data_IF_867219016181
#
_entry.id   IF_867219016181
#
_cell.length_a   1.000
_cell.length_b   1.000
_cell.length_c   1.000
_cell.angle_alpha   90.00
_cell.angle_beta   90.00
_cell.angle_gamma   90.00
#
_symmetry.space_group_name_H-M   'P 1'
#
loop_
_entity.id
_entity.type
_entity.pdbx_description
1 polymer ?
#
# COMPACT_ATOMS: atom_id res chain seq x y z
N UNK A 1 -4.24 -5.17 -6.80
CA UNK A 1 -4.56 -3.92 -7.58
C UNK A 1 -4.20 -3.07 -6.87
N UNK A 2 -3.01 -2.37 -7.47
CA UNK A 2 -2.14 -1.51 -7.61
C UNK A 2 -2.74 -0.16 -7.16
N UNK A 3 -2.22 0.57 -5.95
CA UNK A 3 -2.21 2.11 -6.61
C UNK A 3 -1.93 3.03 -6.13
N UNK A 4 -1.51 3.52 -6.96
CA UNK A 4 -0.94 5.43 -6.88
C UNK A 4 -1.40 6.59 -6.19
N UNK A 5 -0.45 7.23 -5.84
CA UNK A 5 -0.85 8.48 -4.40
C UNK A 5 -0.78 9.42 -5.44
N UNK A 6 -1.38 10.48 -6.65
CA UNK A 6 -0.69 11.62 -7.08
C UNK A 6 -0.97 12.63 -5.97
N UNK A 7 0.03 13.63 -6.27
CA UNK A 7 0.12 14.97 -5.73
C UNK A 7 -0.31 15.80 -6.56
N UNK A 8 -1.52 16.46 -6.79
CA UNK A 8 -1.81 17.28 -7.28
C UNK A 8 -1.24 19.10 -7.57
N UNK A 9 -0.82 19.23 -8.74
CA UNK A 9 -0.50 21.21 -8.36
C UNK A 9 -1.70 22.18 -7.76
N UNK A 10 -1.38 22.64 -7.75
CA UNK A 10 -2.35 23.68 -6.80
C UNK A 10 -3.40 24.34 -8.06
N UNK A 11 -2.66 24.37 -9.06
CA UNK A 11 -3.39 25.54 -10.60
C UNK A 11 -4.69 24.01 -10.86
N UNK A 12 -4.60 22.98 -10.93
CA UNK A 12 -6.04 22.54 -11.09
C UNK A 12 -6.98 22.25 -10.20
N UNK A 13 -8.90 22.56 -11.26
CA UNK A 13 -9.20 22.71 -10.46
C UNK A 13 -10.13 21.16 -9.91
N UNK A 14 -10.37 21.48 -8.81
CA UNK A 14 -11.32 19.93 -8.03
C UNK A 14 -12.28 19.23 -9.49
N UNK A 15 -13.14 20.02 -10.05
CA UNK A 15 -14.04 19.55 -10.92
C UNK A 15 -13.26 19.02 -12.03
N UNK A 16 -12.06 18.65 -12.47
CA UNK A 16 -11.50 18.73 -13.67
C UNK A 16 -10.88 17.59 -13.49
N UNK A 17 -11.03 16.79 -12.86
CA UNK A 17 -10.31 15.34 -12.05
C UNK A 17 -11.01 13.97 -12.21
N UNK A 18 -11.01 13.80 -13.57
CA UNK A 18 -11.67 12.26 -14.13
C UNK A 18 -10.75 11.59 -14.87
N UNK A 19 -10.86 10.25 -14.88
CA UNK A 19 -10.07 9.25 -15.60
C UNK A 19 -9.00 9.79 -16.31
N UNK A 20 -9.68 10.52 -17.61
CA UNK A 20 -9.32 11.23 -18.81
C UNK A 20 -8.13 12.68 -18.33
N UNK A 21 -8.72 13.28 -17.28
CA UNK A 21 -7.33 14.19 -17.40
C UNK A 21 -6.78 13.59 -15.88
N UNK A 22 -6.24 12.53 -15.60
CA UNK A 22 -5.50 11.62 -15.27
C UNK A 22 -4.05 11.48 -16.05
N UNK A 23 -4.85 10.72 -17.18
CA UNK A 23 -4.10 10.43 -18.02
C UNK A 23 -3.64 11.37 -18.92
N UNK A 24 -4.58 12.09 -19.14
CA UNK A 24 -3.93 13.64 -20.31
C UNK A 24 -3.17 14.33 -19.64
N UNK A 25 -2.89 14.80 -18.14
CA UNK A 25 -2.02 15.80 -17.37
C UNK A 25 -1.17 15.20 -16.85
N UNK A 26 -1.07 13.76 -16.43
CA UNK A 26 -0.19 13.14 -15.20
C UNK A 26 0.30 11.72 -16.01
N UNK A 27 0.09 11.39 -16.82
CA UNK A 27 0.28 10.28 -17.64
C UNK A 27 -0.11 8.91 -16.96
N UNK A 28 -1.22 9.12 -15.66
CA UNK A 28 -1.75 8.19 -15.22
C UNK A 28 -2.90 7.86 -15.77
N UNK A 29 -2.90 6.19 -15.90
CA UNK A 29 -4.24 5.20 -16.67
C UNK A 29 -4.65 4.97 -15.20
N UNK A 30 -5.62 5.25 -15.05
CA UNK A 30 -6.61 4.38 -13.65
C UNK A 30 -7.82 5.02 -13.49
N UNK A 31 -8.48 4.18 -12.51
CA UNK A 31 -9.49 5.04 -11.73
C UNK A 31 -9.76 5.44 -10.25
N UNK A 32 -10.27 6.76 -10.06
CA UNK A 32 -10.08 7.07 -8.61
C UNK A 32 -10.86 6.53 -7.57
N UNK A 33 -9.98 5.89 -6.27
CA UNK A 33 -9.99 4.88 -5.73
C UNK A 33 -10.59 5.73 -3.76
N UNK A 34 -11.44 5.13 -3.30
CA UNK A 34 -11.68 5.65 -2.04
C UNK A 34 -11.10 5.19 -0.68
N UNK A 35 -10.04 6.08 -0.17
CA UNK A 35 -8.27 5.71 0.05
C UNK A 35 -8.81 6.61 1.81
N UNK A 36 -8.43 7.96 1.50
CA UNK A 36 -8.52 9.03 1.92
C UNK A 36 -9.50 8.89 3.64
N UNK A 37 -9.19 9.21 4.64
CA UNK A 37 -9.86 9.75 5.48
C UNK A 37 -10.07 11.29 5.68
N UNK A 38 -11.50 11.60 5.96
CA UNK A 38 -11.50 12.91 5.96
C UNK A 38 -11.56 13.03 7.32
N UNK A 39 -11.17 14.51 7.70
CA UNK A 39 -11.33 14.60 9.49
C UNK A 39 -12.12 15.12 9.46
N UNK A 40 -12.67 14.77 11.29
CA UNK A 40 -13.93 14.35 11.71
C UNK A 40 -14.39 15.60 11.93
N UNK A 41 -14.00 16.93 12.09
CA UNK A 41 -14.29 18.07 12.46
C UNK A 41 -14.55 18.98 11.04
N UNK A 42 -14.60 18.20 9.75
CA UNK A 42 -14.86 18.83 8.59
C UNK A 42 -16.43 19.29 8.54
N UNK A 43 -16.03 20.59 8.01
CA UNK A 43 -17.28 21.48 7.81
C UNK A 43 -17.97 21.10 6.44
N UNK A 44 -19.74 21.52 6.31
CA UNK A 44 -20.12 20.89 5.41
C UNK A 44 -19.63 21.20 3.77
N UNK A 45 -19.40 23.06 3.98
CA UNK A 45 -18.71 23.35 2.62
C UNK A 45 -17.61 23.04 2.69
N UNK A 46 -16.46 22.63 3.36
CA UNK A 46 -15.24 21.88 2.92
C UNK A 46 -15.66 20.85 2.19
N UNK A 47 -16.73 20.52 2.20
CA UNK A 47 -16.63 18.50 1.52
C UNK A 47 -16.53 19.18 -0.16
N UNK A 48 -16.93 20.29 -0.70
CA UNK A 48 -17.09 20.58 -1.68
C UNK A 48 -15.01 20.31 -2.18
N UNK A 49 -14.29 20.70 -1.21
CA UNK A 49 -12.75 20.61 -2.12
C UNK A 49 -12.34 19.13 -1.78
N UNK A 50 -13.52 17.59 -1.36
CA UNK A 50 -12.51 16.36 -1.25
C UNK A 50 -13.21 16.10 -2.76
N UNK A 51 -12.17 14.94 -3.28
CA UNK A 51 -12.45 14.65 -4.47
C UNK A 51 -13.29 13.07 -4.13
N UNK A 52 -14.56 13.01 -4.41
CA UNK A 52 -15.25 11.88 -3.16
C UNK A 52 -15.80 11.35 -4.72
N UNK A 53 -15.98 9.61 -4.34
CA UNK A 53 -16.57 8.80 -5.66
C UNK A 53 -17.98 8.67 -4.93
N UNK A 54 -19.00 9.48 -4.32
CA UNK A 54 -20.26 9.95 -4.54
C UNK A 54 -20.90 10.27 -3.38
N UNK A 55 -22.02 10.72 -3.53
CA UNK A 55 -22.90 12.21 -2.92
C UNK A 55 -22.82 11.45 -2.58
N UNK A 56 -23.12 11.57 -0.74
CA UNK A 56 -24.54 11.80 0.40
C UNK A 56 -23.52 11.08 1.56
N UNK A 57 -22.87 10.45 1.63
CA UNK A 57 -21.60 10.02 3.06
C UNK A 57 -20.56 9.67 2.45
N UNK A 58 -19.14 10.18 3.15
CA UNK A 58 -17.92 9.19 3.31
C UNK A 58 -17.59 9.65 4.65
N UNK A 59 -17.22 8.39 4.82
CA UNK A 59 -15.98 8.67 5.76
C UNK A 59 -14.42 7.84 4.98
N UNK A 60 -14.48 7.89 3.74
CA UNK A 60 -13.57 7.69 2.87
C UNK A 60 -13.42 8.32 1.72
N UNK A 61 -12.82 9.44 0.93
CA UNK A 61 -12.58 10.29 -0.07
C UNK A 61 -11.14 9.38 -1.35
N UNK A 62 -11.86 10.28 -2.29
CA UNK A 62 -10.35 9.68 -3.16
C UNK A 62 -9.35 10.34 -2.92
N UNK A 63 -9.63 11.79 -2.38
CA UNK A 63 -8.71 12.97 -2.31
C UNK A 63 -9.10 14.46 -1.81
N UNK A 64 -8.23 15.09 -1.65
CA UNK A 64 -8.60 16.77 -1.37
C UNK A 64 -7.25 17.19 -1.03
N UNK A 65 -7.44 18.36 -0.21
CA UNK A 65 -6.23 19.22 0.26
C UNK A 65 -5.67 18.64 1.48
N UNK A 66 -4.27 18.48 1.96
CA UNK A 66 -3.54 17.74 2.86
C UNK A 66 -4.41 17.74 4.28
N UNK A 67 -4.62 19.30 4.18
CA UNK A 67 -5.05 19.90 6.00
C UNK A 67 -6.55 18.91 5.72
N UNK A 68 -7.22 18.55 4.97
CA UNK A 68 -8.69 17.84 5.19
C UNK A 68 -8.85 16.48 5.20
N UNK A 69 -7.55 16.11 5.18
CA UNK A 69 -7.16 14.27 5.03
C UNK A 69 -6.78 14.14 6.75
N UNK A 70 -6.93 12.79 7.29
CA UNK A 70 -6.88 12.35 8.27
C UNK A 70 -5.56 11.25 8.05
N UNK A 71 -4.68 11.97 7.76
CA UNK A 71 -3.47 11.04 7.26
C UNK A 71 -2.77 10.35 8.94
N UNK A 72 -3.09 10.76 9.93
CA UNK A 72 -2.53 10.70 11.27
C UNK A 72 -3.44 9.27 11.48
N UNK A 73 -4.81 9.55 11.32
CA UNK A 73 -5.61 8.37 12.08
C UNK A 73 -5.70 7.26 11.05
N UNK A 74 -5.48 7.41 9.96
CA UNK A 74 -5.09 6.28 8.51
C UNK A 74 -3.20 5.78 9.19
N UNK A 75 -2.73 6.36 9.10
CA UNK A 75 -1.24 5.44 10.10
C UNK A 75 -1.97 5.02 11.02
N UNK A 76 -2.38 5.32 11.96
CA UNK A 76 -3.01 4.80 13.11
C UNK A 76 -3.93 3.49 13.39
N UNK A 77 -4.61 3.62 12.65
CA UNK A 77 -5.90 2.86 12.02
C UNK A 77 -4.54 1.42 11.85
N UNK A 78 -4.16 1.59 10.61
CA UNK A 78 -3.56 0.65 9.92
C UNK A 78 -2.64 -0.02 10.75
N UNK A 79 -1.69 0.89 11.56
CA UNK A 79 -0.74 0.46 12.17
C UNK A 79 -1.51 -0.92 13.38
N UNK A 80 -2.26 -0.27 14.15
CA UNK A 80 -3.04 -1.19 15.07
C UNK A 80 -3.91 -2.33 14.24
N UNK A 81 -4.34 -2.50 13.51
CA UNK A 81 -4.73 -3.34 12.34
C UNK A 81 -3.76 -4.43 11.90
N UNK A 82 -2.48 -3.95 11.61
CA UNK A 82 -1.09 -4.79 11.56
C UNK A 82 -0.92 -5.73 13.00
N UNK A 83 -0.84 -5.07 13.84
CA UNK A 83 -0.83 -5.65 15.10
C UNK A 83 -1.40 -6.78 15.33
N UNK A 84 -3.32 -6.51 15.28
CA UNK A 84 -3.45 -7.32 15.47
C UNK A 84 -3.51 -8.92 14.47
N UNK A 85 -3.20 -8.84 13.12
CA UNK A 85 -2.86 -9.81 11.95
C UNK A 85 -1.59 -10.28 12.30
N UNK A 86 -0.63 -9.51 13.02
CA UNK A 86 0.70 -9.91 13.75
C UNK A 86 0.35 -11.07 14.28
N UNK A 87 -0.12 -11.05 15.57
CA UNK A 87 -0.63 -12.04 16.53
C UNK A 87 -1.23 -13.43 15.99
N UNK A 88 -2.45 -12.78 14.73
CA UNK A 88 -2.57 -13.90 14.08
C UNK A 88 -1.84 -14.95 13.50
N UNK A 89 -1.13 -14.33 12.81
CA UNK A 89 0.19 -14.83 12.25
C UNK A 89 1.50 -15.68 13.06
N UNK A 90 1.32 -14.81 14.19
CA UNK A 90 2.00 -15.61 15.29
C UNK A 90 1.83 -17.27 15.18
N UNK A 91 0.57 -17.00 15.56
CA UNK A 91 -0.54 -18.36 16.14
C UNK A 91 -0.13 -19.21 15.24
N UNK A 92 -0.64 -18.92 13.76
CA UNK A 92 -0.80 -19.94 12.56
C UNK A 92 0.76 -20.45 12.50
N UNK A 93 1.69 -19.36 12.13
CA UNK A 93 2.97 -20.28 12.07
C UNK A 93 4.01 -20.91 13.38
N UNK A 94 3.34 -20.99 14.25
CA UNK A 94 3.77 -21.44 15.66
C UNK A 94 4.32 -22.81 15.54
N UNK A 95 5.80 -23.04 16.25
CA UNK A 95 6.13 -24.29 15.44
C UNK A 95 7.02 -24.60 14.55
N UNK A 96 6.72 -23.39 13.45
CA UNK A 96 7.53 -23.71 12.36
C UNK A 96 9.02 -22.80 12.01
N UNK A 97 9.59 -23.41 11.70
CA UNK A 97 11.15 -22.74 11.67
C UNK A 97 10.95 -21.20 10.57
N UNK A 98 11.55 -19.89 10.41
CA UNK A 98 11.52 -18.97 9.81
C UNK A 98 11.70 -19.73 8.60
N UNK A 99 10.59 -19.13 7.51
CA UNK A 99 10.76 -19.74 5.98
C UNK A 99 11.90 -18.63 5.22
N UNK A 100 12.42 -18.42 4.10
CA UNK A 100 13.12 -18.10 3.10
C UNK A 100 12.14 -17.34 2.49
N UNK A 101 12.23 -16.14 2.72
CA UNK A 101 11.31 -15.29 1.35
C UNK A 101 11.87 -15.10 -0.09
N UNK A 102 10.44 -15.42 -0.61
CA UNK A 102 10.32 -15.11 -2.05
C UNK A 102 11.47 -14.63 -2.71
N UNK A 103 11.99 -13.29 -3.05
CA UNK A 103 12.65 -12.85 -3.67
C UNK A 103 14.41 -13.57 -3.49
N UNK A 104 14.72 -14.81 -2.38
CA UNK A 104 15.84 -15.37 -2.78
C UNK A 104 15.29 -16.25 -3.82
N UNK A 105 14.32 -17.22 -3.81
CA UNK A 105 13.86 -18.12 -5.14
C UNK A 105 14.07 -17.73 -6.47
N UNK A 106 13.35 -15.98 -6.41
CA UNK A 106 13.25 -15.58 -7.56
C UNK A 106 14.63 -15.09 -7.70
N UNK A 107 15.55 -14.67 -6.95
CA UNK A 107 16.84 -14.19 -7.67
C UNK A 107 17.77 -15.41 -8.04
N UNK A 108 17.35 -16.65 -7.34
CA UNK A 108 18.13 -17.92 -7.91
C UNK A 108 18.00 -18.19 -9.48
N UNK A 109 16.31 -18.07 -9.43
CA UNK A 109 15.79 -18.06 -11.13
C UNK A 109 15.98 -17.17 -11.56
N UNK A 110 16.17 -16.08 -11.90
CA UNK A 110 16.98 -14.69 -12.31
C UNK A 110 18.45 -15.02 -12.64
N UNK A 111 19.35 -15.71 -12.14
CA UNK A 111 20.82 -15.94 -12.20
C UNK A 111 20.86 -17.38 -13.35
N UNK A 112 20.33 -18.16 -13.44
CA UNK A 112 20.26 -19.51 -14.37
C UNK A 112 18.53 -19.89 -14.33
N UNK A 113 17.97 -19.47 -15.34
CA UNK A 113 16.73 -19.71 -15.41
C UNK A 113 16.22 -21.07 -16.24
N UNK A 114 17.25 -21.64 -16.86
CA UNK A 114 17.37 -22.43 -17.80
C UNK A 114 17.53 -24.04 -16.49
N UNK A 115 18.06 -23.98 -15.74
CA UNK A 115 18.53 -25.13 -14.83
C UNK A 115 17.49 -24.78 -13.60
N UNK A 116 17.33 -23.63 -13.04
CA UNK A 116 16.27 -23.54 -11.77
C UNK A 116 15.61 -22.35 -12.41
N UNK A 117 14.11 -23.11 -12.88
CA UNK A 117 12.82 -22.42 -13.33
C UNK A 117 12.09 -21.81 -12.33
N UNK A 118 11.38 -20.94 -13.25
CA UNK A 118 10.07 -20.31 -12.31
C UNK A 118 9.30 -21.24 -11.76
N UNK A 119 9.00 -22.48 -11.91
CA UNK A 119 8.07 -23.20 -11.20
C UNK A 119 8.56 -24.09 -10.03
N UNK A 120 9.96 -24.21 -10.54
CA UNK A 120 10.60 -24.87 -9.58
C UNK A 120 10.79 -24.36 -8.47
N UNK A 121 11.43 -22.83 -8.22
CA UNK A 121 11.48 -21.24 -7.13
C UNK A 121 10.13 -21.33 -6.58
N UNK A 122 8.61 -21.46 -7.35
CA UNK A 122 7.40 -21.54 -6.52
C UNK A 122 7.23 -22.71 -5.93
N UNK A 123 7.23 -24.11 -6.34
CA UNK A 123 7.42 -25.66 -5.69
C UNK A 123 8.37 -25.56 -4.25
N UNK A 124 9.82 -24.85 -4.57
CA UNK A 124 10.52 -24.89 -3.21
C UNK A 124 10.05 -23.68 -2.32
N UNK A 125 9.57 -22.55 -2.91
CA UNK A 125 9.04 -21.57 -1.89
C UNK A 125 8.09 -22.12 -1.00
N UNK A 126 6.83 -22.72 -2.30
CA UNK A 126 5.79 -23.35 -1.20
C UNK A 126 5.76 -24.58 -0.58
N UNK A 127 6.94 -25.34 -0.55
CA UNK A 127 7.34 -26.89 0.23
C UNK A 127 7.52 -26.20 1.88
N UNK A 128 7.76 -25.42 2.35
CA UNK A 128 8.20 -24.37 3.02
C UNK A 128 7.17 -24.89 4.22
N UNK A 129 7.49 -25.42 5.28
CA UNK A 129 6.04 -25.55 6.50
C UNK A 129 5.69 -24.47 6.81
N UNK A 130 6.16 -23.60 7.10
CA UNK A 130 6.24 -22.12 7.45
C UNK A 130 4.54 -21.50 6.20
N UNK A 131 5.04 -21.55 4.83
CA UNK A 131 4.33 -20.87 4.07
C UNK A 131 3.41 -22.21 3.57
N UNK A 132 3.41 -23.60 3.93
CA UNK A 132 1.83 -24.22 4.41
C UNK A 132 0.85 -24.22 5.13
N UNK A 133 1.69 -23.72 6.43
CA UNK A 133 0.55 -23.46 7.62
C UNK A 133 0.23 -22.28 7.41
N UNK A 134 0.98 -20.97 6.69
CA UNK A 134 0.12 -19.95 5.76
C UNK A 134 -1.47 -20.28 4.87
N UNK A 135 -0.89 -21.18 4.36
CA UNK A 135 -2.01 -21.32 3.52
C UNK A 135 -2.93 -22.25 3.66
N UNK A 136 -2.28 -23.02 4.73
CA UNK A 136 -3.79 -23.87 5.05
C UNK A 136 -4.62 -22.66 6.38
N UNK A 137 -4.01 -22.33 7.18
CA UNK A 137 -5.18 -21.28 7.36
C UNK A 137 -5.77 -20.20 6.58
N UNK A 138 -4.94 -19.44 5.68
CA UNK A 138 -5.68 -18.88 4.95
C UNK A 138 -6.96 -19.84 3.97
N UNK A 139 -6.83 -21.30 3.60
CA UNK A 139 -7.95 -21.79 3.06
C UNK A 139 -8.92 -22.13 3.90
N UNK A 140 -8.36 -22.16 5.82
CA UNK A 140 -9.47 -22.92 6.61
C UNK A 140 -10.46 -21.50 7.06
N UNK A 141 -9.61 -20.27 7.21
CA UNK A 141 -10.52 -19.02 7.28
C UNK A 141 -10.45 -18.28 6.25
N UNK A 142 -10.98 -18.47 5.41
CA UNK A 142 -10.98 -16.81 4.41
C UNK A 142 -11.42 -15.37 4.73
N UNK A 143 -11.21 -14.72 4.81
CA UNK A 143 -11.68 -13.21 5.25
C UNK A 143 -10.57 -12.25 4.72
N UNK A 144 -11.26 -11.08 4.80
CA UNK A 144 -9.97 -10.11 4.71
C UNK A 144 -9.15 -9.47 6.06
N UNK A 145 -8.20 -9.65 5.90
CA UNK A 145 -7.60 -8.96 7.04
C UNK A 145 -6.66 -10.21 7.70
N UNK A 146 -6.71 -11.32 7.27
CA UNK A 146 -5.72 -12.87 6.86
C UNK A 146 -4.51 -12.54 6.42
N UNK A 147 -3.54 -13.14 7.70
CA UNK A 147 -2.19 -13.33 6.93
C UNK A 147 -1.88 -13.68 5.59
N UNK A 148 -1.28 -12.60 4.56
CA UNK A 148 -1.01 -13.57 3.55
C UNK A 148 0.24 -13.69 3.06
N UNK A 149 0.58 -14.98 3.02
CA UNK A 149 2.21 -15.26 1.91
C UNK A 149 3.09 -14.34 1.56
N UNK A 150 2.34 -13.43 0.70
CA UNK A 150 3.17 -12.53 -0.07
C UNK A 150 3.71 -11.26 1.17
N UNK A 151 3.13 -10.93 2.37
CA UNK A 151 3.48 -10.52 3.34
C UNK A 151 5.00 -11.06 4.12
N UNK A 152 4.92 -12.63 3.68
CA UNK A 152 5.80 -12.99 4.82
C UNK A 152 6.96 -12.23 5.34
N UNK A 153 7.63 -12.10 4.58
CA UNK A 153 8.82 -11.35 5.06
C UNK A 153 8.55 -10.08 6.16
N UNK A 154 7.71 -9.55 5.46
CA UNK A 154 7.47 -8.37 6.59
C UNK A 154 6.91 -8.84 7.82
N UNK A 155 6.33 -10.07 7.93
CA UNK A 155 5.93 -10.14 8.78
C UNK A 155 7.14 -11.08 9.92
N UNK A 156 8.19 -11.84 9.06
CA UNK A 156 9.66 -12.24 9.44
C UNK A 156 9.91 -11.28 10.21
N UNK A 157 10.03 -10.44 9.94
CA UNK A 157 10.62 -8.96 10.25
C UNK A 157 10.34 -8.46 11.72
N UNK A 158 9.62 -9.05 12.25
CA UNK A 158 8.76 -8.82 13.93
C UNK A 158 7.73 -7.73 14.10
N UNK A 159 7.22 -7.97 14.91
CA UNK A 159 5.85 -6.91 14.94
C UNK A 159 5.80 -5.58 14.57
N UNK A 160 7.32 -4.75 15.09
CA UNK A 160 6.87 -3.43 15.06
C UNK A 160 7.48 -2.87 13.64
N UNK A 161 8.08 -3.64 12.97
CA UNK A 161 8.48 -3.93 11.54
C UNK A 161 7.33 -3.71 10.71
N UNK A 162 6.58 -4.63 10.70
CA UNK A 162 4.83 -5.02 10.34
C UNK A 162 4.13 -3.74 10.64
N UNK A 163 4.11 -3.36 11.72
CA UNK A 163 3.39 -2.19 12.16
C UNK A 163 3.61 -1.04 11.60
N UNK A 164 4.94 -0.65 11.49
CA UNK A 164 5.09 0.40 10.71
C UNK A 164 5.11 0.33 9.30
N UNK A 165 5.54 -0.43 8.62
CA UNK A 165 5.04 -0.71 7.25
C UNK A 165 3.86 -0.19 7.29
N UNK A 166 2.56 -1.23 7.31
CA UNK A 166 1.40 -1.47 7.35
C UNK A 166 1.06 0.26 7.82
N UNK A 167 1.36 1.34 8.42
CA UNK A 167 1.13 2.44 8.66
C UNK A 167 1.75 3.35 7.72
N UNK A 168 2.63 3.21 7.16
CA UNK A 168 3.61 3.82 6.33
C UNK A 168 2.67 3.82 4.84
N UNK A 169 2.48 2.41 4.10
CA UNK A 169 2.12 2.42 3.38
C UNK A 169 0.40 2.66 3.22
N UNK A 170 -0.21 2.96 4.28
CA UNK A 170 -1.46 3.23 4.14
C UNK A 170 -1.78 4.67 3.62
N UNK A 171 -0.97 5.20 3.65
CA UNK A 171 -1.18 6.87 2.91
C UNK A 171 0.27 6.60 1.54
N UNK A 172 0.89 5.80 1.83
CA UNK A 172 1.76 5.73 0.32
C UNK A 172 0.98 5.63 -0.57
N UNK A 173 0.36 4.12 -0.20
CA UNK A 173 0.01 3.44 -2.06
C UNK A 173 1.29 2.78 -1.96
N UNK A 174 0.97 2.13 -3.36
CA UNK A 174 2.10 1.32 -4.07
C UNK A 174 2.85 1.89 -4.69
N UNK A 175 2.76 3.23 -5.19
CA UNK A 175 3.69 4.04 -5.66
C UNK A 175 3.03 5.53 -5.40
N UNK A 176 4.28 6.72 -5.74
CA UNK A 176 3.42 8.10 -5.47
C UNK A 176 3.95 8.98 -6.72
N UNK A 177 3.12 10.08 -7.45
CA UNK A 177 3.36 10.76 -8.50
C UNK A 177 3.60 11.69 -7.87
N UNK A 178 4.72 13.09 -7.46
CA UNK A 178 4.91 14.20 -6.90
C UNK A 178 4.34 14.93 -8.06
N UNK A 179 3.94 16.39 -7.10
CA UNK A 179 3.68 17.59 -8.30
C UNK A 179 4.83 18.11 -9.03
N UNK A 180 5.83 17.86 -9.04
CA UNK A 180 6.96 17.92 -10.17
C UNK A 180 7.18 16.98 -11.17
N UNK A 181 6.48 16.21 -10.96
CA UNK A 181 6.04 14.62 -12.03
C UNK A 181 7.02 13.53 -11.68
N UNK A 182 7.83 14.42 -10.57
CA UNK A 182 8.16 12.74 -10.56
C UNK A 182 7.86 11.58 -10.10
N UNK A 183 8.06 10.30 -10.50
CA UNK A 183 7.31 9.46 -9.94
C UNK A 183 8.67 8.09 -9.06
N UNK A 184 7.29 8.38 -7.75
CA UNK A 184 8.09 7.32 -6.96
C UNK A 184 7.51 5.95 -6.90
N UNK A 185 8.55 5.06 -6.69
CA UNK A 185 7.70 3.07 -6.86
C UNK A 185 9.06 2.59 -6.38
N UNK A 186 8.71 0.90 -5.74
CA UNK A 186 9.57 0.88 -5.09
C UNK A 186 10.69 -0.47 -6.81
N UNK A 187 11.68 -0.46 -6.52
CA UNK A 187 12.20 -0.86 -8.24
C UNK A 187 12.38 -2.48 -8.30
N UNK A 188 11.54 -3.24 -7.40
CA UNK A 188 10.86 -4.40 -7.79
C UNK A 188 10.25 -4.83 -6.42
N UNK A 189 9.41 -6.29 -6.20
CA UNK A 189 9.28 -6.55 -5.08
C UNK A 189 9.56 -7.20 -3.57
N UNK A 190 11.00 -6.93 -3.89
CA UNK A 190 11.52 -6.95 -2.80
C UNK A 190 12.28 -6.04 -1.56
N UNK A 191 11.50 -6.96 -0.64
CA UNK A 191 11.10 -6.19 0.50
C UNK A 191 11.75 -4.65 0.84
N UNK A 192 13.09 -4.94 0.68
CA UNK A 192 14.53 -3.46 0.29
C UNK A 192 13.82 -2.26 -0.32
N UNK A 193 13.52 -2.83 -1.61
CA UNK A 193 13.28 -1.38 -2.35
C UNK A 193 11.82 -0.81 -1.82
N UNK A 194 10.99 -2.10 -1.58
CA UNK A 194 9.52 -1.22 -0.68
C UNK A 194 9.79 -0.43 0.14
N UNK A 195 10.83 -0.56 0.94
CA UNK A 195 11.12 0.11 2.23
C UNK A 195 11.88 1.65 1.92
N UNK A 196 12.69 1.23 0.52
CA UNK A 196 13.50 2.51 0.10
C UNK A 196 12.53 3.48 -0.46
N UNK A 197 11.37 2.67 -1.36
CA UNK A 197 10.05 3.75 -1.40
C UNK A 197 9.64 4.15 -0.66
N UNK A 198 9.36 3.62 0.32
CA UNK A 198 8.18 4.02 1.41
C UNK A 198 8.89 5.44 2.44
N UNK A 199 10.11 4.76 2.26
CA UNK A 199 11.66 6.35 2.74
C UNK A 199 11.12 7.67 2.35
N UNK A 200 11.28 7.19 0.72
CA UNK A 200 11.45 8.45 -0.39
C UNK A 200 9.87 9.07 -0.11
N UNK A 201 9.13 8.28 -0.28
CA UNK A 201 7.98 8.69 -0.24
C UNK A 201 6.86 9.50 0.95
N UNK A 202 7.62 8.80 2.12
CA UNK A 202 6.85 9.68 3.62
C UNK A 202 7.70 10.74 3.73
N UNK A 203 9.00 11.27 3.45
CA UNK A 203 10.12 12.38 2.95
C UNK A 203 9.10 13.40 2.04
N UNK A 204 8.56 12.89 1.01
CA UNK A 204 7.92 14.48 0.18
C UNK A 204 6.67 14.15 1.05
N UNK A 205 6.18 13.27 1.34
CA UNK A 205 4.74 13.86 2.05
C UNK A 205 4.64 14.97 3.11
N UNK A 206 5.72 14.28 4.35
CA UNK A 206 5.94 15.08 5.29
C UNK A 206 6.34 16.94 4.78
N UNK A 207 6.71 16.98 3.40
CA UNK A 207 7.05 18.47 2.58
C UNK A 207 6.09 19.12 2.28
N UNK A 208 4.98 18.37 2.05
CA UNK A 208 3.38 19.12 1.61
C UNK A 208 2.82 20.00 2.15
N UNK A 209 2.43 21.17 1.15
CA UNK A 209 2.23 22.11 1.98
C UNK A 209 0.53 21.72 2.27
N UNK A 210 -0.20 22.60 3.29
CA UNK A 210 -1.59 22.29 3.98
C UNK A 210 -2.33 22.53 2.64
N UNK A 211 -2.32 23.42 1.58
CA UNK A 211 -3.39 23.33 0.32
C UNK A 211 -3.02 22.04 -0.34
N UNK A 212 -1.73 21.66 -0.58
CA UNK A 212 -1.21 20.30 -1.79
C UNK A 212 -2.55 19.75 -1.67
N UNK A 213 -2.85 19.05 -2.70
CA UNK A 213 -3.70 17.74 -2.40
C UNK A 213 -3.25 16.87 -2.76
N UNK A 214 -4.21 15.48 -2.43
CA UNK A 214 -3.33 14.02 -2.51
C UNK A 214 -4.88 13.54 -2.99
N UNK A 215 -4.53 12.60 -4.24
CA UNK A 215 -5.84 11.84 -4.31
C UNK A 215 -5.05 10.37 -4.46
N UNK A 216 -6.01 9.53 -4.39
CA UNK A 216 -5.46 7.99 -4.82
C UNK A 216 -6.28 7.34 -5.72
N UNK A 217 -5.44 7.06 -6.61
CA UNK A 217 -5.69 6.01 -7.91
C UNK A 217 -5.49 4.44 -7.88
N UNK A 218 -6.57 3.71 -8.61
CA UNK A 218 -6.33 2.57 -8.69
C UNK A 218 -5.60 2.22 -10.44
N UNK A 219 -4.95 1.67 -10.25
CA UNK A 219 -3.88 1.70 -11.48
C UNK A 219 -4.08 -0.18 -11.98
#
# INVERSE_FOLDING_TARGET
MQTMIVCLPDELPAEALTAHQLDKHFGVTGTLKPLFWAVPALRLWQRHQMVSLRKGRPPACAGGPVKLLDLQGMRHAAGVGAGIRYQIWQQTVHGTRPATPWPVFEARHLADPDRYTLDAAAADFHAQPRVNAMRMHAAATPGTGQPSVGELEMYQAGQMAYQHYSATSAIAGDALLTADGRKLSPASDALTHRVTYLEQALRHLDTLAPPQRLIAVAL
#
